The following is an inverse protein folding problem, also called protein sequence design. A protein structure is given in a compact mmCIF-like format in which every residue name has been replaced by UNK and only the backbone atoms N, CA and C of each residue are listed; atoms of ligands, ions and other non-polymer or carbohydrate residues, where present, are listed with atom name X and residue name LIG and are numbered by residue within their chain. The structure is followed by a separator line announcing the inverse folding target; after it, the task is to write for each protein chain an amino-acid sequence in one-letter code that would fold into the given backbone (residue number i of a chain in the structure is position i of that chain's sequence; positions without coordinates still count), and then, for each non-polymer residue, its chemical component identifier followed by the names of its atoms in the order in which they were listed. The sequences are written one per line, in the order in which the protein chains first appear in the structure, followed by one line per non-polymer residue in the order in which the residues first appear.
data_IF_145873530563
#
_entry.id   IF_145873530563
#
_cell.length_a   1.000
_cell.length_b   1.000
_cell.length_c   1.000
_cell.angle_alpha   90.00
_cell.angle_beta   90.00
_cell.angle_gamma   90.00
#
_symmetry.space_group_name_H-M   'P 1'
#
loop_
_entity.id
_entity.type
_entity.pdbx_description
1 polymer ?
#
# COMPACT_ATOMS: atom_id res chain seq x y z
N UNK A 1 -6.93 -36.02 -30.45
CA UNK A 1 -6.74 -36.62 -28.58
C UNK A 1 -6.33 -35.38 -27.69
N UNK A 2 -7.29 -34.69 -27.27
CA UNK A 2 -7.48 -33.57 -26.74
C UNK A 2 -7.22 -34.18 -25.18
N UNK A 3 -5.97 -33.52 -24.27
CA UNK A 3 -6.02 -33.86 -22.92
C UNK A 3 -6.49 -32.59 -22.30
N UNK A 4 -7.95 -33.48 -21.40
CA UNK A 4 -8.57 -32.83 -20.76
C UNK A 4 -8.25 -31.79 -19.58
N UNK A 5 -7.79 -31.11 -18.95
CA UNK A 5 -7.12 -30.38 -17.77
C UNK A 5 -8.32 -29.99 -17.08
N UNK A 6 -8.85 -30.83 -16.07
CA UNK A 6 -10.01 -30.13 -15.00
C UNK A 6 -9.31 -29.91 -13.88
N UNK A 7 -9.27 -28.17 -14.04
CA UNK A 7 -9.41 -27.15 -13.35
C UNK A 7 -10.60 -27.49 -11.93
N UNK A 8 -10.74 -28.13 -10.87
CA UNK A 8 -12.03 -27.78 -9.93
C UNK A 8 -11.60 -26.56 -9.21
N UNK A 9 -12.38 -25.58 -9.84
CA UNK A 9 -13.05 -23.81 -9.18
C UNK A 9 -14.02 -24.71 -8.08
N UNK A 10 -14.09 -24.18 -7.05
CA UNK A 10 -14.85 -24.09 -5.86
C UNK A 10 -14.54 -22.89 -5.10
N UNK A 11 -16.04 -21.97 -5.31
CA UNK A 11 -16.94 -21.02 -4.94
C UNK A 11 -15.79 -19.82 -5.01
N UNK A 12 -15.99 -18.53 -5.58
CA UNK A 12 -16.48 -17.24 -5.07
C UNK A 12 -15.64 -15.94 -6.00
N UNK A 13 -16.71 -15.05 -6.59
CA UNK A 13 -16.72 -14.32 -7.86
C UNK A 13 -15.32 -13.58 -7.86
N UNK A 14 -14.86 -13.92 -9.28
CA UNK A 14 -13.58 -12.71 -9.51
C UNK A 14 -14.32 -12.10 -10.31
N UNK A 15 -14.25 -10.75 -9.41
CA UNK A 15 -14.80 -9.12 -10.28
C UNK A 15 -13.08 -8.46 -9.89
N UNK A 16 -12.60 -8.55 -10.55
CA UNK A 16 -11.15 -7.93 -10.90
C UNK A 16 -10.99 -6.61 -11.83
N UNK A 17 -10.83 -5.49 -11.40
CA UNK A 17 -10.50 -4.63 -13.14
C UNK A 17 -8.91 -4.90 -13.58
N UNK A 18 -9.37 -5.20 -14.84
CA UNK A 18 -8.03 -5.17 -16.19
C UNK A 18 -7.23 -3.89 -16.00
N UNK A 19 -6.31 -3.62 -15.56
CA UNK A 19 -5.79 -2.82 -15.79
C UNK A 19 -4.67 -3.11 -17.04
N UNK A 20 -5.08 -2.75 -18.67
CA UNK A 20 -3.81 -2.96 -19.41
C UNK A 20 -3.28 -1.51 -19.50
N UNK A 21 -1.76 -1.66 -19.23
CA UNK A 21 -1.08 -0.32 -19.56
C UNK A 21 0.64 -0.88 -19.43
N UNK A 22 1.07 -0.74 -20.58
CA UNK A 22 2.65 -1.35 -20.85
C UNK A 22 3.57 -1.10 -19.88
N UNK A 23 3.55 -0.63 -18.46
CA UNK A 23 4.57 -0.77 -17.37
C UNK A 23 3.96 -0.95 -16.13
N UNK A 24 2.62 -1.43 -15.90
CA UNK A 24 1.41 -2.17 -14.64
C UNK A 24 1.87 -3.40 -14.57
N UNK A 25 2.68 -3.26 -12.76
CA UNK A 25 3.64 -4.35 -12.08
C UNK A 25 2.45 -4.86 -11.01
N UNK A 26 1.52 -5.15 -11.26
CA UNK A 26 0.09 -5.77 -10.83
C UNK A 26 0.69 -7.04 -9.71
N UNK A 27 1.45 -6.55 -8.79
CA UNK A 27 1.44 -7.73 -7.48
C UNK A 27 -0.08 -8.13 -7.05
N UNK A 28 -0.30 -9.50 -6.82
CA UNK A 28 -1.55 -9.49 -6.73
C UNK A 28 -1.39 -10.33 -5.44
N UNK A 29 -1.07 -9.72 -4.13
CA UNK A 29 -1.56 -9.96 -2.79
C UNK A 29 -2.84 -10.74 -2.68
N UNK A 30 -2.82 -11.92 -2.83
CA UNK A 30 -3.91 -12.73 -2.35
C UNK A 30 -3.57 -13.07 -0.77
N UNK A 31 -3.61 -13.03 0.36
CA UNK A 31 -3.58 -13.55 1.67
C UNK A 31 -3.94 -12.61 2.45
N UNK A 32 -4.83 -13.10 3.52
CA UNK A 32 -5.18 -12.58 4.79
C UNK A 32 -5.72 -11.23 5.27
N UNK A 33 -7.16 -11.59 5.65
CA UNK A 33 -7.80 -10.84 6.19
C UNK A 33 -7.98 -8.93 5.58
N UNK A 34 -8.97 -8.36 6.25
CA UNK A 34 -9.74 -7.46 5.66
C UNK A 34 -8.54 -6.06 6.14
N UNK A 35 -8.12 -6.27 7.09
CA UNK A 35 -6.70 -5.27 7.38
C UNK A 35 -5.72 -4.88 6.04
N UNK A 36 -5.38 -6.22 5.91
CA UNK A 36 -4.14 -6.34 4.83
C UNK A 36 -5.34 -5.59 3.62
N UNK A 37 -6.34 -5.53 3.35
CA UNK A 37 -6.86 -4.63 1.95
C UNK A 37 -6.84 -3.34 2.44
N UNK A 38 -6.80 -2.99 3.64
CA UNK A 38 -7.09 -1.75 3.64
C UNK A 38 -6.16 -1.12 3.99
N UNK A 39 -5.15 -1.43 4.65
CA UNK A 39 -3.53 -0.98 4.76
C UNK A 39 -2.74 -0.53 2.88
N UNK A 40 -3.38 -1.07 1.97
CA UNK A 40 -2.77 -1.10 0.65
C UNK A 40 -3.41 -0.51 0.22
N UNK A 41 -5.04 -0.39 0.12
CA UNK A 41 -5.85 0.77 -0.22
C UNK A 41 -5.21 2.16 0.40
N UNK A 42 -4.87 2.06 1.00
CA UNK A 42 -4.18 3.61 2.10
C UNK A 42 -2.65 4.01 1.60
N UNK A 43 -2.37 2.72 1.41
CA UNK A 43 -0.91 3.03 0.96
C UNK A 43 -1.25 4.11 -0.68
N UNK A 44 -1.73 3.34 -1.53
CA UNK A 44 -1.74 3.59 -2.80
C UNK A 44 -2.56 4.87 -2.80
N UNK A 45 -3.13 5.51 -1.81
CA UNK A 45 -3.84 6.97 -1.99
C UNK A 45 -2.29 7.78 -1.34
N UNK A 46 -1.52 6.92 -0.28
CA UNK A 46 -0.52 8.18 0.40
C UNK A 46 0.43 8.11 -1.09
N UNK A 47 0.68 7.21 -2.06
CA UNK A 47 1.84 7.62 -2.97
C UNK A 47 1.17 8.44 -4.07
N UNK A 48 0.06 8.44 -4.19
CA UNK A 48 -0.85 9.26 -5.29
C UNK A 48 -0.49 11.07 -4.44
N UNK A 49 -0.84 11.04 -3.24
CA UNK A 49 -0.80 12.53 -2.85
C UNK A 49 0.37 12.77 -2.50
N UNK A 50 1.51 11.84 -2.59
CA UNK A 50 2.84 12.50 -2.05
C UNK A 50 3.68 12.56 -3.98
N UNK A 51 2.98 11.76 -4.77
CA UNK A 51 3.35 12.39 -6.25
C UNK A 51 2.64 13.71 -6.59
N UNK A 52 0.87 13.91 -6.09
CA UNK A 52 0.49 15.16 -6.48
C UNK A 52 1.23 16.31 -5.65
N UNK A 53 1.71 16.08 -4.60
CA UNK A 53 1.91 17.18 -3.62
C UNK A 53 3.64 17.00 -3.09
N UNK A 54 4.51 17.04 -4.65
CA UNK A 54 5.88 16.48 -4.24
C UNK A 54 6.34 17.92 -3.59
N UNK A 55 6.44 19.06 -4.37
CA UNK A 55 6.63 20.13 -4.49
C UNK A 55 6.42 20.71 -3.00
N UNK A 56 5.35 20.64 -2.33
CA UNK A 56 4.76 20.63 -1.17
C UNK A 56 5.65 20.04 0.23
N UNK A 57 6.52 18.56 -0.28
CA UNK A 57 6.66 18.17 1.08
C UNK A 57 8.15 19.00 1.50
N UNK A 58 8.47 18.36 2.57
CA UNK A 58 9.71 18.86 3.16
C UNK A 58 10.72 17.29 2.84
N UNK A 59 12.00 17.29 1.82
CA UNK A 59 12.52 16.50 1.85
C UNK A 59 11.62 15.50 0.52
N UNK A 60 10.98 15.51 -0.60
CA UNK A 60 10.52 15.13 -1.27
C UNK A 60 11.22 13.61 -1.50
N UNK A 61 11.70 13.11 -1.81
CA UNK A 61 12.71 11.87 -2.08
C UNK A 61 13.23 11.16 -0.61
N UNK A 62 12.90 11.67 0.44
CA UNK A 62 12.67 10.86 1.78
C UNK A 62 11.26 10.61 2.29
N UNK A 63 10.44 11.30 1.71
CA UNK A 63 9.43 10.81 2.12
C UNK A 63 9.04 9.97 1.35
N UNK A 64 9.40 9.37 -0.06
CA UNK A 64 8.88 8.53 -0.40
C UNK A 64 9.51 7.35 -0.36
N UNK A 65 10.60 7.38 -0.34
CA UNK A 65 11.48 6.80 0.82
C UNK A 65 10.72 6.07 2.09
N UNK A 66 10.32 6.46 2.93
CA UNK A 66 9.83 6.62 4.10
C UNK A 66 8.77 5.81 3.70
N UNK A 67 7.57 6.23 2.85
CA UNK A 67 6.46 5.55 2.52
C UNK A 67 6.97 3.91 1.52
N UNK A 68 7.97 4.29 1.22
CA UNK A 68 8.89 2.70 0.66
C UNK A 68 9.05 1.51 1.55
N UNK A 69 9.63 2.51 2.55
CA UNK A 69 9.87 1.65 4.08
C UNK A 69 8.25 1.08 4.68
N UNK A 70 7.51 1.73 4.48
CA UNK A 70 6.09 0.95 5.15
C UNK A 70 5.42 0.25 4.50
N UNK A 71 5.76 0.28 2.93
CA UNK A 71 4.69 -0.82 1.73
C UNK A 71 6.02 -1.85 2.12
N UNK A 72 7.27 -1.69 2.57
CA UNK A 72 8.30 -3.10 2.27
C UNK A 72 7.70 -4.14 3.86
N UNK A 73 8.08 -3.27 4.94
CA UNK A 73 7.64 -3.84 5.99
C UNK A 73 6.18 -4.63 6.26
N UNK A 74 4.98 -4.06 5.41
CA UNK A 74 3.52 -4.73 5.30
C UNK A 74 3.85 -5.69 4.34
N UNK A 75 4.56 -5.81 3.75
CA UNK A 75 4.27 -7.26 2.71
C UNK A 75 5.34 -8.13 3.00
N UNK A 76 5.86 -8.07 4.10
CA UNK A 76 7.06 -8.98 4.65
C UNK A 76 6.28 -9.83 5.43
N UNK A 77 6.58 -11.43 6.11
CA UNK A 77 5.12 -12.33 6.39
C UNK A 77 5.01 -12.33 7.77
N UNK A 78 6.48 -11.58 8.49
CA UNK A 78 5.72 -11.43 10.36
C UNK A 78 6.18 -9.43 10.24
N UNK A 79 5.24 -8.72 9.75
CA UNK A 79 5.66 -7.34 9.74
C UNK A 79 5.45 -6.55 11.36
N UNK A 80 6.91 -6.09 11.22
CA UNK A 80 7.47 -5.01 12.44
C UNK A 80 6.69 -4.18 12.36
N UNK A 81 5.71 -4.20 13.36
CA UNK A 81 4.49 -2.52 13.58
C UNK A 81 5.69 -1.53 14.23
N UNK A 82 6.54 -2.13 14.96
CA UNK A 82 7.80 -1.00 15.56
C UNK A 82 8.13 -0.04 14.22
N UNK A 83 8.74 -0.60 13.38
CA UNK A 83 9.52 -0.32 11.81
C UNK A 83 8.37 0.88 11.25
N UNK A 84 7.26 0.05 11.13
CA UNK A 84 6.12 0.87 10.74
C UNK A 84 6.00 2.16 11.12
N UNK A 85 5.50 1.98 12.23
CA UNK A 85 5.48 3.08 13.26
C UNK A 85 6.59 4.24 13.36
N UNK A 86 7.40 3.98 13.28
CA UNK A 86 8.62 4.44 13.28
C UNK A 86 8.51 5.50 11.47
N UNK A 87 8.69 4.51 10.68
CA UNK A 87 8.48 4.92 9.51
C UNK A 87 7.37 6.06 9.21
N UNK A 88 6.02 5.21 9.37
CA UNK A 88 5.14 6.75 9.33
C UNK A 88 5.26 8.13 10.29
N UNK A 89 6.32 7.71 11.29
CA UNK A 89 5.99 9.23 11.83
C UNK A 89 7.29 10.24 11.51
N UNK A 90 8.12 9.67 10.78
CA UNK A 90 9.03 9.90 10.49
C UNK A 90 8.30 10.82 8.88
N UNK A 91 7.24 10.07 8.24
CA UNK A 91 6.91 10.29 6.76
C UNK A 91 5.70 12.00 7.24
N UNK A 92 5.29 11.54 8.09
CA UNK A 92 4.08 12.97 9.00
C UNK A 92 5.06 14.02 9.33
N UNK A 93 6.19 13.87 9.73
CA UNK A 93 6.92 14.89 10.09
C UNK A 93 7.21 15.67 8.60
N UNK A 94 8.05 14.98 7.70
CA UNK A 94 7.53 15.69 6.34
C UNK A 94 6.81 16.06 5.18
N UNK A 95 5.54 15.77 5.68
CA UNK A 95 4.63 15.74 5.06
C UNK A 95 3.09 17.05 5.65
N UNK A 96 3.90 17.34 7.03
CA UNK A 96 3.39 18.47 8.07
C UNK A 96 2.11 19.34 7.48
N UNK A 97 2.78 19.35 6.11
CA UNK A 97 1.94 21.02 5.63
C UNK A 97 0.96 20.21 4.43
N UNK A 98 0.46 18.91 4.09
CA UNK A 98 0.05 18.66 3.50
C UNK A 98 -1.10 17.80 4.00
N UNK A 99 -2.06 18.56 4.73
CA UNK A 99 -3.10 17.79 5.65
C UNK A 99 -4.24 16.05 4.78
N UNK A 100 -4.31 16.48 3.56
CA UNK A 100 -4.50 15.25 3.26
C UNK A 100 -3.70 13.82 3.48
N UNK A 101 -2.04 14.16 3.02
CA UNK A 101 -1.18 13.17 3.14
C UNK A 101 -1.16 12.39 4.74
N UNK A 102 -1.36 13.92 6.04
CA UNK A 102 -1.32 12.88 7.14
C UNK A 102 -2.24 12.91 7.68
N UNK A 103 -3.51 12.95 7.02
CA UNK A 103 -5.07 11.86 6.91
C UNK A 103 -5.13 10.79 7.00
N UNK A 104 -4.30 10.63 6.16
CA UNK A 104 -3.75 9.16 5.09
C UNK A 104 -2.93 8.33 6.27
N UNK A 105 -1.62 9.05 6.59
CA UNK A 105 -0.79 8.45 7.92
C UNK A 105 -1.69 8.61 9.15
N UNK A 106 -2.66 8.72 9.69
CA UNK A 106 -3.62 8.73 10.79
C UNK A 106 -4.32 7.81 10.41
N UNK A 107 -4.72 7.47 9.22
CA UNK A 107 -5.66 6.44 8.92
C UNK A 107 -4.75 4.97 8.99
N UNK A 108 -3.73 5.00 8.73
CA UNK A 108 -2.80 4.01 8.38
C UNK A 108 -2.28 3.45 9.99
N UNK A 109 -2.00 4.43 10.66
CA UNK A 109 -1.62 4.19 12.28
C UNK A 109 -2.93 3.64 13.06
N UNK A 110 -3.82 4.01 12.56
CA UNK A 110 -4.77 3.35 13.21
C UNK A 110 -5.15 1.88 13.06
N UNK A 111 -4.84 1.39 12.23
CA UNK A 111 -4.80 0.21 12.02
C UNK A 111 -3.77 -0.54 12.50
N UNK A 112 -3.03 -0.43 13.13
CA UNK A 112 -1.89 -0.67 14.11
C UNK A 112 -1.68 -0.63 15.72
N UNK A 113 -3.11 -0.64 16.72
CA UNK A 113 -3.21 -0.16 17.92
C UNK A 113 -1.93 -0.81 18.79
#
# INVERSE_FOLDING_TARGET
MGDEYGIHVSGGQVSGPIAMGSHARAVVVNGGEPAGGEAQALLARLDRLLAAHEADLVEPARARRDAGDVRQELAEAEPDRSRILDALGRLSTRAAQVTPIVEVITQLRALFP
#
